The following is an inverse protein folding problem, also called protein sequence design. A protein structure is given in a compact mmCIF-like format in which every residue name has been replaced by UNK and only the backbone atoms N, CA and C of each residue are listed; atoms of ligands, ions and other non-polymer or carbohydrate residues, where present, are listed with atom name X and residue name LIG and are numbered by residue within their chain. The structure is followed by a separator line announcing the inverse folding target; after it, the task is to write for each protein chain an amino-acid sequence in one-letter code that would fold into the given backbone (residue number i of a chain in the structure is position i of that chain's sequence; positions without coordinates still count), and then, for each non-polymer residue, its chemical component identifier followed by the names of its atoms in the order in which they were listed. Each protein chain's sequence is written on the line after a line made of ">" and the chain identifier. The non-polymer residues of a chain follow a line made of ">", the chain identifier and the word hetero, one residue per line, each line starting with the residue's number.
data_IF_642894129298
#
_entry.id   IF_642894129298
#
_cell.length_a   1.000
_cell.length_b   1.000
_cell.length_c   1.000
_cell.angle_alpha   90.00
_cell.angle_beta   90.00
_cell.angle_gamma   90.00
#
_symmetry.space_group_name_H-M   'P 1'
#
loop_
_entity.id
_entity.type
_entity.pdbx_description
1 polymer ?
#
# COMPACT_ATOMS: atom_id res chain seq x y z
N UNK A 1 31.58 -11.69 23.27
CA UNK A 1 30.78 -10.32 22.76
C UNK A 1 31.79 -9.07 23.60
N UNK A 2 32.48 -9.64 24.77
CA UNK A 2 33.33 -8.49 25.65
C UNK A 2 34.21 -7.84 25.22
N UNK A 3 34.93 -8.59 23.99
CA UNK A 3 36.76 -8.07 23.91
C UNK A 3 36.28 -6.93 22.90
N UNK A 4 35.61 -6.31 22.37
CA UNK A 4 35.40 -5.00 21.61
C UNK A 4 34.92 -4.24 22.01
N UNK A 5 34.93 -3.80 23.19
CA UNK A 5 34.37 -2.64 23.98
C UNK A 5 35.87 -2.69 24.80
N UNK A 6 36.43 -2.91 25.09
CA UNK A 6 37.78 -3.08 26.02
C UNK A 6 38.88 -2.00 24.88
N UNK A 7 38.70 -2.23 23.71
CA UNK A 7 39.49 -1.55 22.64
C UNK A 7 39.05 0.29 22.41
N UNK A 8 38.05 0.17 22.79
CA UNK A 8 37.22 1.65 22.40
C UNK A 8 37.34 2.49 23.53
N UNK A 9 37.07 1.84 24.81
CA UNK A 9 37.56 2.29 26.19
C UNK A 9 39.01 2.61 26.43
N UNK A 10 39.93 1.29 26.01
CA UNK A 10 41.49 2.01 25.98
C UNK A 10 41.67 3.27 25.26
N UNK A 11 41.16 3.25 23.91
CA UNK A 11 41.67 4.56 23.37
C UNK A 11 41.24 5.75 23.42
N UNK A 12 40.09 6.33 24.03
CA UNK A 12 39.36 6.90 25.00
C UNK A 12 40.03 7.98 25.98
N UNK A 13 40.37 6.77 26.73
CA UNK A 13 41.04 6.65 28.30
C UNK A 13 42.77 7.22 27.97
N UNK A 14 43.24 6.76 27.05
CA UNK A 14 44.58 6.87 26.39
C UNK A 14 44.45 8.53 25.88
N UNK A 15 43.43 8.86 25.52
CA UNK A 15 43.60 10.39 25.03
C UNK A 15 43.05 11.00 25.89
N UNK A 16 42.35 10.99 26.63
CA UNK A 16 42.34 11.54 27.97
C UNK A 16 43.38 12.23 28.96
N UNK A 17 44.00 10.60 29.08
CA UNK A 17 45.30 10.66 29.93
C UNK A 17 46.33 11.83 29.04
N UNK A 18 46.46 11.90 27.83
CA UNK A 18 47.33 12.71 27.34
C UNK A 18 46.72 14.26 27.38
N UNK A 19 46.04 14.92 27.46
CA UNK A 19 45.66 16.47 28.25
C UNK A 19 46.58 16.85 28.88
N UNK A 20 46.58 16.03 29.97
CA UNK A 20 47.29 16.73 31.46
C UNK A 20 48.75 16.60 31.64
N UNK A 21 49.50 16.46 30.35
CA UNK A 21 51.31 16.60 30.24
C UNK A 21 51.82 17.41 28.93
N UNK A 22 51.14 18.32 29.10
CA UNK A 22 51.62 19.13 28.10
C UNK A 22 51.34 20.67 28.42
N UNK A 23 52.24 21.13 29.51
CA UNK A 23 52.56 22.36 29.78
C UNK A 23 53.84 22.57 30.09
N UNK A 24 54.63 22.02 29.30
CA UNK A 24 55.78 22.18 28.76
C UNK A 24 56.38 22.76 27.89
N UNK A 25 57.00 24.15 27.69
CA UNK A 25 57.90 24.74 26.34
C UNK A 25 57.01 24.98 24.79
N UNK A 26 56.71 26.25 25.21
CA UNK A 26 57.02 26.99 24.41
C UNK A 26 57.98 27.16 22.95
N UNK A 27 57.22 26.63 22.05
CA UNK A 27 58.14 26.38 20.62
C UNK A 27 57.40 27.27 19.67
N UNK A 28 57.40 28.91 19.33
CA UNK A 28 56.34 29.11 18.10
C UNK A 28 57.24 28.58 16.43
N UNK A 29 56.03 27.77 16.34
CA UNK A 29 56.26 27.05 14.84
C UNK A 29 56.38 25.24 14.57
N UNK A 30 56.17 24.75 15.14
CA UNK A 30 55.33 23.56 15.19
C UNK A 30 53.62 23.76 14.41
N UNK A 31 53.87 23.08 12.93
CA UNK A 31 53.12 23.05 12.57
C UNK A 31 52.26 21.88 12.97
N UNK A 32 50.82 21.85 12.23
CA UNK A 32 50.14 20.62 13.25
C UNK A 32 50.15 19.76 12.55
N UNK A 33 50.55 18.42 14.07
CA UNK A 33 50.96 17.12 13.59
C UNK A 33 50.48 16.60 12.36
N UNK A 34 51.11 16.14 11.28
CA UNK A 34 50.94 15.48 10.29
C UNK A 34 49.73 14.37 9.84
N UNK A 35 49.45 13.64 11.32
CA UNK A 35 48.69 12.67 11.52
C UNK A 35 47.01 12.94 11.67
N UNK A 36 47.00 14.20 11.97
CA UNK A 36 45.51 15.27 12.16
C UNK A 36 45.39 15.51 10.17
N UNK A 37 46.28 15.71 9.70
CA UNK A 37 46.25 15.96 8.17
C UNK A 37 45.91 14.90 7.63
N UNK A 38 46.64 13.49 7.84
CA UNK A 38 46.31 12.58 6.67
C UNK A 38 44.77 11.80 7.77
N UNK A 39 44.68 11.63 8.92
CA UNK A 39 42.95 11.73 9.22
C UNK A 39 42.21 12.30 8.44
N UNK A 40 42.38 13.64 8.45
CA UNK A 40 41.43 14.37 7.79
C UNK A 40 41.14 14.46 6.32
N UNK A 41 42.32 14.05 5.60
CA UNK A 41 42.59 13.65 4.30
C UNK A 41 41.50 12.24 3.78
N UNK A 42 41.76 11.40 5.14
CA UNK A 42 40.90 9.63 4.93
C UNK A 42 39.49 10.30 5.43
N UNK A 43 38.99 10.63 6.53
CA UNK A 43 37.77 11.46 6.08
C UNK A 43 37.32 11.96 5.31
N UNK A 44 38.06 13.09 4.84
CA UNK A 44 37.44 13.70 3.32
C UNK A 44 37.28 12.53 2.36
N UNK A 45 38.35 11.38 1.86
CA UNK A 45 38.03 10.72 0.94
C UNK A 45 36.47 10.04 1.74
N UNK A 46 36.71 9.29 2.28
CA UNK A 46 35.55 8.62 3.35
C UNK A 46 33.81 9.59 2.65
N UNK A 47 33.98 10.48 3.26
CA UNK A 47 33.17 11.12 2.77
C UNK A 47 32.76 11.20 1.26
N UNK A 48 33.45 11.50 0.42
CA UNK A 48 33.45 11.43 -0.77
C UNK A 48 33.06 10.49 -1.27
N UNK A 49 33.53 9.41 -0.91
CA UNK A 49 32.99 7.91 -1.29
C UNK A 49 31.38 7.35 -1.01
N UNK A 50 31.40 7.72 0.19
CA UNK A 50 29.75 7.85 0.67
C UNK A 50 28.77 8.58 -0.18
N UNK A 51 28.98 9.73 -0.37
CA UNK A 51 28.52 10.74 -1.12
C UNK A 51 28.34 9.79 -2.32
N UNK A 52 29.17 9.57 -3.24
CA UNK A 52 29.45 9.02 -4.49
C UNK A 52 28.12 7.52 -4.22
N UNK A 53 28.70 6.27 -3.28
CA UNK A 53 28.22 5.23 -3.32
C UNK A 53 26.18 5.69 -3.00
N UNK A 54 25.97 6.96 -2.56
CA UNK A 54 24.76 7.07 -1.66
C UNK A 54 24.27 7.83 -3.57
N UNK A 55 24.70 8.56 -4.31
CA UNK A 55 24.15 9.37 -5.63
C UNK A 55 23.79 7.73 -5.81
N UNK A 56 24.69 6.86 -6.36
CA UNK A 56 24.59 5.31 -7.46
C UNK A 56 23.43 5.11 -6.90
N UNK A 57 23.42 4.99 -5.60
CA UNK A 57 21.72 4.00 -5.07
C UNK A 57 20.98 5.09 -5.26
N UNK A 58 20.96 6.13 -5.32
CA UNK A 58 19.96 7.02 -5.35
C UNK A 58 18.90 6.80 -6.73
N UNK A 59 20.40 6.78 -7.50
CA UNK A 59 19.84 6.59 -9.39
C UNK A 59 19.49 5.24 -9.61
N UNK A 60 19.87 4.28 -8.76
CA UNK A 60 19.60 3.18 -8.99
C UNK A 60 18.31 2.80 -8.88
N UNK A 61 17.69 3.27 -7.40
CA UNK A 61 16.73 3.27 -7.12
C UNK A 61 15.52 3.94 -7.63
N UNK A 62 15.94 4.33 -8.01
CA UNK A 62 14.80 6.02 -9.24
C UNK A 62 14.70 4.96 -10.80
N UNK A 63 15.88 4.47 -11.32
CA UNK A 63 15.37 3.58 -12.18
C UNK A 63 15.17 3.01 -12.47
N UNK A 64 14.54 1.84 -10.93
CA UNK A 64 14.26 0.87 -10.97
C UNK A 64 12.65 1.08 -10.50
N UNK A 65 12.39 2.55 -9.87
CA UNK A 65 10.77 2.51 -9.25
C UNK A 65 10.08 2.93 -10.86
N UNK A 66 11.37 3.65 -11.59
CA UNK A 66 10.61 4.25 -13.29
C UNK A 66 10.22 2.79 -13.85
N UNK A 67 11.24 1.72 -13.97
CA UNK A 67 11.10 0.70 -14.67
C UNK A 67 10.11 -0.49 -14.18
N UNK A 68 9.93 -0.76 -13.28
CA UNK A 68 9.03 -1.02 -12.15
C UNK A 68 7.22 -0.28 -12.53
N UNK A 69 7.45 0.96 -12.44
CA UNK A 69 5.98 1.54 -12.82
C UNK A 69 5.28 1.85 -14.00
N UNK A 70 6.54 2.21 -15.14
CA UNK A 70 6.26 1.97 -16.66
C UNK A 70 5.43 0.74 -17.31
N UNK A 71 5.61 -0.40 -17.17
CA UNK A 71 5.10 -1.77 -17.59
C UNK A 71 3.58 -1.29 -16.33
N UNK A 72 3.95 -1.50 -15.44
CA UNK A 72 1.99 -1.58 -14.53
C UNK A 72 1.19 -0.07 -15.61
N UNK A 73 1.75 1.08 -15.59
CA UNK A 73 0.84 2.03 -16.43
C UNK A 73 0.42 1.50 -17.76
N UNK A 74 1.33 0.97 -18.32
CA UNK A 74 1.11 0.70 -19.45
C UNK A 74 0.02 -0.50 -19.79
N UNK A 75 0.28 -1.13 -18.55
CA UNK A 75 -1.36 -2.06 -18.52
C UNK A 75 -2.40 -1.55 -17.72
N UNK A 76 -2.59 -0.69 -17.37
CA UNK A 76 -3.43 -0.07 -16.73
C UNK A 76 -4.43 0.62 -18.12
N UNK A 77 -3.31 1.89 -18.66
CA UNK A 77 -4.19 2.22 -19.74
C UNK A 77 -4.51 1.17 -20.78
N UNK A 78 -3.83 -0.20 -21.17
CA UNK A 78 -4.54 -0.82 -21.97
C UNK A 78 -5.56 -1.24 -21.33
N UNK A 79 -5.55 -1.57 -20.08
CA UNK A 79 -7.06 -2.01 -19.49
C UNK A 79 -7.95 -1.40 -19.72
N UNK A 80 -7.77 0.21 -19.57
CA UNK A 80 -8.79 0.93 -19.93
C UNK A 80 -9.26 1.61 -21.53
N UNK A 81 -8.46 1.50 -22.28
CA UNK A 81 -8.48 1.12 -23.43
C UNK A 81 -9.37 -0.01 -24.28
N UNK A 82 -9.33 -1.05 -23.22
CA UNK A 82 -10.46 -2.33 -23.20
C UNK A 82 -11.66 -2.02 -23.25
N UNK A 83 -11.90 -1.00 -22.58
CA UNK A 83 -13.00 -1.11 -21.84
C UNK A 83 -13.92 -0.41 -22.77
N UNK A 84 -15.31 -1.25 -22.68
CA UNK A 84 -16.27 -1.00 -23.41
C UNK A 84 -16.55 0.57 -24.22
N UNK A 85 -16.58 1.50 -25.04
CA UNK A 85 -16.79 2.79 -25.25
C UNK A 85 -18.57 3.05 -25.58
N UNK A 86 -19.14 3.91 -25.34
CA UNK A 86 -19.81 4.31 -26.38
C UNK A 86 -20.26 5.36 -27.35
N UNK A 87 -20.57 5.40 -28.29
CA UNK A 87 -20.92 6.25 -29.44
C UNK A 87 -19.93 7.87 -29.38
N UNK A 88 -19.95 8.10 -28.30
CA UNK A 88 -19.15 9.29 -28.03
C UNK A 88 -17.72 9.02 -27.50
N UNK A 89 -17.17 8.14 -27.51
CA UNK A 89 -15.85 7.65 -26.75
C UNK A 89 -15.50 7.20 -25.37
N UNK A 90 -16.66 7.71 -24.63
CA UNK A 90 -17.11 7.73 -23.08
C UNK A 90 -17.21 5.91 -22.53
N UNK A 91 -16.68 5.79 -21.57
CA UNK A 91 -16.37 4.50 -20.83
C UNK A 91 -17.90 4.26 -20.50
N UNK A 92 -18.69 2.94 -21.21
CA UNK A 92 -20.21 2.37 -20.90
C UNK A 92 -19.64 1.84 -19.22
N UNK A 93 -19.94 2.55 -18.60
CA UNK A 93 -20.47 1.88 -17.42
C UNK A 93 -21.41 2.31 -16.65
N UNK A 94 -21.98 0.68 -16.98
CA UNK A 94 -23.44 0.58 -16.25
C UNK A 94 -23.51 0.27 -14.98
N UNK A 95 -23.03 1.50 -14.66
CA UNK A 95 -23.22 1.90 -13.36
C UNK A 95 -22.12 2.97 -12.30
N UNK A 96 -22.20 3.38 -11.26
CA UNK A 96 -21.30 3.96 -10.50
C UNK A 96 -20.02 3.09 -9.52
N UNK A 97 -18.68 3.38 -10.26
CA UNK A 97 -17.87 2.30 -9.20
C UNK A 97 -17.31 3.72 -8.49
N UNK A 98 -17.14 2.66 -6.73
CA UNK A 98 -16.39 3.47 -5.97
C UNK A 98 -15.46 2.39 -5.25
N UNK A 99 -14.42 3.28 -4.88
CA UNK A 99 -13.04 2.47 -4.55
C UNK A 99 -12.67 2.83 -3.41
N UNK A 100 -12.97 2.40 -2.42
CA UNK A 100 -11.98 3.22 -1.20
C UNK A 100 -11.31 1.87 -0.14
N UNK A 101 -10.41 2.35 0.34
CA UNK A 101 -9.57 1.39 1.18
C UNK A 101 -9.28 0.06 0.39
N UNK A 102 -9.25 -0.41 -1.00
CA UNK A 102 -9.47 -2.18 -1.20
C UNK A 102 -10.86 -2.41 -1.33
N UNK A 103 -11.53 -1.87 -1.01
CA UNK A 103 -13.14 -2.23 -1.55
C UNK A 103 -13.68 -1.45 -2.77
N UNK A 104 -14.28 -2.26 -3.52
CA UNK A 104 -14.83 -2.37 -4.84
C UNK A 104 -16.08 -2.46 -4.74
N UNK A 105 -17.06 -1.36 -4.84
CA UNK A 105 -18.35 -1.12 -4.76
C UNK A 105 -19.06 -0.81 -6.52
N UNK A 106 -19.79 -1.40 -7.03
CA UNK A 106 -20.53 -1.07 -8.45
C UNK A 106 -21.74 -1.39 -7.77
N UNK A 107 -22.80 -0.03 -8.60
CA UNK A 107 -23.90 0.17 -8.27
C UNK A 107 -24.53 0.06 -9.70
N UNK A 108 -25.44 -0.53 -9.80
CA UNK A 108 -25.94 -0.46 -11.41
C UNK A 108 -27.99 -0.41 -10.99
N UNK A 109 -28.24 0.47 -12.19
CA UNK A 109 -29.69 0.26 -12.24
C UNK A 109 -30.27 -0.10 -13.70
N UNK A 110 -31.27 -1.50 -13.72
CA UNK A 110 -31.32 -1.85 -14.92
C UNK A 110 -32.39 -2.46 -14.78
N UNK A 111 -34.00 -2.04 -15.89
CA UNK A 111 -35.46 -2.69 -16.18
C UNK A 111 -36.19 -2.68 -14.78
N UNK A 112 -35.85 -1.84 -13.95
CA UNK A 112 -36.68 -1.67 -12.23
C UNK A 112 -35.77 -2.20 -11.26
N UNK A 113 -35.02 -3.26 -11.84
CA UNK A 113 -34.23 -3.96 -10.77
C UNK A 113 -32.55 -3.03 -10.51
N UNK A 114 -32.37 -2.82 -9.14
CA UNK A 114 -30.88 -2.45 -8.43
C UNK A 114 -30.20 -3.63 -8.48
N UNK A 115 -28.93 -3.60 -9.01
CA UNK A 115 -27.88 -4.60 -8.45
C UNK A 115 -26.34 -3.80 -7.86
N UNK A 116 -26.02 -4.38 -6.54
CA UNK A 116 -24.26 -3.82 -6.18
C UNK A 116 -23.77 -5.23 -6.20
N UNK A 117 -22.75 -4.72 -7.10
CA UNK A 117 -21.52 -5.99 -6.82
C UNK A 117 -20.58 -4.95 -5.73
N UNK A 118 -20.14 -5.77 -4.82
CA UNK A 118 -19.10 -5.59 -3.79
C UNK A 118 -17.72 -6.86 -3.92
N UNK A 119 -16.89 -6.15 -3.67
CA UNK A 119 -15.51 -7.01 -3.55
C UNK A 119 -14.58 -6.27 -2.31
N UNK A 120 -13.83 -7.25 -1.83
CA UNK A 120 -12.97 -7.00 -0.78
C UNK A 120 -12.34 -7.86 0.11
N UNK A 121 -12.13 -7.60 1.25
CA UNK A 121 -11.41 -9.04 2.01
C UNK A 121 -12.03 -8.19 3.52
N UNK A 122 -12.24 -9.32 4.23
CA UNK A 122 -12.94 -9.41 5.78
C UNK A 122 -11.92 -9.03 6.16
N UNK A 123 -12.31 -8.78 7.62
CA UNK A 123 -11.11 -8.19 8.68
C UNK A 123 -10.09 -9.16 9.17
N UNK A 124 -10.29 -10.22 8.93
CA UNK A 124 -9.49 -11.59 8.90
C UNK A 124 -9.20 -11.64 7.57
N UNK A 125 -8.99 -11.09 6.57
CA UNK A 125 -8.27 -10.90 5.24
C UNK A 125 -9.03 -12.07 4.67
N UNK A 126 -9.88 -12.55 4.59
CA UNK A 126 -10.48 -13.85 3.67
C UNK A 126 -11.12 -12.75 2.49
N UNK A 127 -10.74 -13.20 1.04
CA UNK A 127 -11.40 -12.37 0.25
C UNK A 127 -12.94 -12.27 0.28
N UNK A 128 -13.60 -11.57 0.05
CA UNK A 128 -15.08 -11.74 -0.62
C UNK A 128 -15.35 -10.84 -2.07
N UNK A 129 -16.57 -11.58 -2.76
CA UNK A 129 -17.65 -10.90 -2.94
C UNK A 129 -18.76 -11.22 -3.48
N UNK A 130 -19.79 -9.94 -2.90
CA UNK A 130 -21.11 -10.00 -2.86
C UNK A 130 -21.83 -9.38 -3.94
N UNK A 131 -22.79 -9.90 -4.41
CA UNK A 131 -24.13 -9.60 -5.01
C UNK A 131 -25.10 -9.16 -4.60
N UNK A 132 -25.70 -8.32 -4.65
CA UNK A 132 -26.69 -7.35 -4.58
C UNK A 132 -27.83 -7.41 -5.21
N UNK A 133 -29.09 -7.96 -5.66
CA UNK A 133 -29.81 -8.04 -6.73
C UNK A 133 -31.41 -7.40 -5.50
N UNK A 134 -31.88 -5.80 -5.46
CA UNK A 134 -33.46 -5.27 -5.42
C UNK A 134 -34.17 -5.16 -6.25
N UNK A 135 -35.07 -5.85 -6.38
CA UNK A 135 -36.20 -5.10 -7.08
C UNK A 135 -37.71 -4.98 -6.38
N UNK A 136 -37.93 -3.67 -6.86
CA UNK A 136 -39.55 -3.30 -6.62
C UNK A 136 -40.64 -3.19 -7.44
N UNK A 137 -41.62 -4.36 -7.34
CA UNK A 137 -42.85 -4.30 -7.84
C UNK A 137 -44.15 -3.47 -7.27
N UNK A 138 -43.26 -2.72 -6.55
CA UNK A 138 -44.90 -1.53 -5.73
C UNK A 138 -45.50 -2.21 -4.82
N UNK A 139 -45.76 -3.36 -4.28
CA UNK A 139 -45.72 -4.44 -3.62
C UNK A 139 -44.91 -4.96 -2.51
N UNK A 140 -44.11 -5.50 -3.31
CA UNK A 140 -42.92 -6.31 -2.88
C UNK A 140 -41.89 -5.64 -3.14
N UNK A 141 -40.76 -5.50 -2.05
CA UNK A 141 -39.14 -5.66 -2.01
C UNK A 141 -38.81 -7.09 -2.12
N UNK A 142 -38.20 -7.60 -3.11
CA UNK A 142 -37.20 -8.14 -3.31
C UNK A 142 -36.09 -8.26 -3.00
N UNK A 143 -35.61 -8.73 -2.36
CA UNK A 143 -33.98 -8.86 -2.26
C UNK A 143 -33.08 -10.56 -2.61
N UNK A 144 -32.38 -10.16 -3.01
CA UNK A 144 -30.97 -11.71 -3.60
C UNK A 144 -29.56 -11.53 -3.80
N UNK A 145 -29.32 -12.03 -2.51
CA UNK A 145 -27.74 -11.78 -2.11
C UNK A 145 -26.92 -12.70 -2.35
N UNK A 146 -26.31 -12.90 -3.27
CA UNK A 146 -25.18 -13.59 -3.27
C UNK A 146 -23.95 -13.56 -2.83
N UNK A 147 -23.07 -13.91 -1.86
CA UNK A 147 -21.94 -13.90 -1.05
C UNK A 147 -21.18 -15.33 -2.13
N UNK A 148 -19.73 -14.85 -2.31
CA UNK A 148 -18.52 -16.11 -2.55
C UNK A 148 -17.44 -15.80 -2.01
N UNK A 149 -16.63 -16.54 -1.41
CA UNK A 149 -15.32 -16.15 -1.56
C UNK A 149 -14.42 -17.11 -2.75
N UNK A 150 -13.57 -16.57 -3.30
CA UNK A 150 -13.07 -16.84 -4.01
C UNK A 150 -12.10 -17.49 -3.93
N UNK A 151 -10.91 -17.60 -2.65
CA UNK A 151 -9.89 -18.67 -2.25
C UNK A 151 -11.07 -20.14 -1.96
N UNK A 152 -12.10 -20.21 -0.89
CA UNK A 152 -13.05 -21.27 -1.06
C UNK A 152 -13.67 -22.30 -2.07
N UNK A 153 -14.14 -21.32 -2.89
CA UNK A 153 -15.33 -21.19 -3.98
C UNK A 153 -16.87 -21.90 -3.04
N UNK A 154 -16.66 -21.40 -1.49
CA UNK A 154 -18.34 -21.23 -0.46
C UNK A 154 -19.09 -20.06 -1.55
N UNK A 155 -19.95 -20.35 -1.53
CA UNK A 155 -21.17 -19.58 -1.76
C UNK A 155 -22.36 -19.31 -1.17
N UNK A 156 -22.61 -18.47 -0.18
CA UNK A 156 -24.02 -18.36 0.47
C UNK A 156 -24.55 -17.47 -0.64
N UNK A 157 -26.04 -17.50 -0.03
CA UNK A 157 -27.31 -16.99 -0.40
C UNK A 157 -28.59 -17.14 0.31
N UNK A 158 -29.02 -15.69 0.07
CA UNK A 158 -29.77 -14.86 1.11
C UNK A 158 -30.98 -14.37 -0.12
N UNK A 159 -32.09 -15.12 -0.03
CA UNK A 159 -33.12 -14.19 -0.45
C UNK A 159 -34.34 -13.87 0.41
N UNK A 160 -35.17 -12.89 0.78
CA UNK A 160 -36.25 -12.59 1.53
C UNK A 160 -36.96 -11.39 0.31
N UNK A 161 -37.99 -11.20 0.74
CA UNK A 161 -39.19 -10.65 0.26
C UNK A 161 -39.68 -9.48 1.47
N UNK A 162 -40.02 -8.20 1.19
CA UNK A 162 -40.68 -7.52 1.92
C UNK A 162 -41.97 -6.94 1.66
N UNK A 163 -43.25 -7.19 2.41
CA UNK A 163 -44.72 -6.74 2.02
C UNK A 163 -44.53 -5.19 2.26
N UNK A 164 -44.60 -4.17 1.11
CA UNK A 164 -44.37 -2.61 1.49
C UNK A 164 -45.95 -1.84 1.66
N UNK A 165 -46.91 -2.90 1.29
CA UNK A 165 -48.23 -2.90 1.63
C UNK A 165 -48.79 -2.70 3.47
N UNK A 166 -47.93 -3.45 3.91
CA UNK A 166 -48.40 -4.00 5.27
C UNK A 166 -47.17 -3.05 6.54
N UNK A 167 -48.00 -1.76 6.80
CA UNK A 167 -46.77 -1.04 7.76
C UNK A 167 -46.30 -2.03 9.00
N UNK A 168 -44.75 -1.77 8.88
CA UNK A 168 -44.38 -3.04 9.75
C UNK A 168 -43.84 -4.27 9.44
N UNK A 169 -44.22 -4.68 8.25
CA UNK A 169 -44.40 -6.12 7.99
C UNK A 169 -42.89 -6.28 7.90
N UNK A 170 -41.96 -7.78 8.54
CA UNK A 170 -41.14 -8.36 8.60
C UNK A 170 -40.67 -9.32 7.07
N UNK A 171 -39.24 -9.22 7.04
CA UNK A 171 -38.90 -9.77 5.69
C UNK A 171 -39.11 -11.01 5.88
N UNK A 172 -40.13 -12.09 4.46
CA UNK A 172 -40.35 -13.39 4.73
C UNK A 172 -39.02 -14.14 3.95
N UNK A 173 -38.06 -15.03 4.21
CA UNK A 173 -36.95 -15.59 3.61
C UNK A 173 -37.55 -16.62 2.90
N UNK A 174 -36.83 -16.57 1.70
CA UNK A 174 -36.94 -17.38 0.40
C UNK A 174 -36.12 -18.32 0.28
N UNK A 175 -36.40 -19.21 0.98
CA UNK A 175 -35.58 -21.04 1.33
C UNK A 175 -36.15 -21.56 -0.74
N UNK A 176 -34.85 -21.68 -1.21
CA UNK A 176 -35.31 -22.72 -2.63
C UNK A 176 -36.05 -23.92 -2.14
N UNK A 177 -37.14 -23.96 -2.46
CA UNK A 177 -37.74 -25.38 -2.43
C UNK A 177 -36.96 -26.09 -3.30
N UNK A 178 -36.54 -27.23 -3.15
CA UNK A 178 -35.29 -28.26 -3.98
C UNK A 178 -35.78 -28.58 -5.23
#
# INVERSE_FOLDING_TARGET
>A
MATKVCYFAMFVALLASSHDFLCCSAHPGASAPDWMRELNEQISAMTRNIERQTQELTQHVNSQIENSLRPALAEVDKAIANLPKDAQGRIITSGSVITNGGKITRYSYVNGMSQTIESGHTPDGEPYVRRIEEENDGKYLYHNEVSFNPRTNATDKIRWKLNLTTPGAIPEIITDEK
#
